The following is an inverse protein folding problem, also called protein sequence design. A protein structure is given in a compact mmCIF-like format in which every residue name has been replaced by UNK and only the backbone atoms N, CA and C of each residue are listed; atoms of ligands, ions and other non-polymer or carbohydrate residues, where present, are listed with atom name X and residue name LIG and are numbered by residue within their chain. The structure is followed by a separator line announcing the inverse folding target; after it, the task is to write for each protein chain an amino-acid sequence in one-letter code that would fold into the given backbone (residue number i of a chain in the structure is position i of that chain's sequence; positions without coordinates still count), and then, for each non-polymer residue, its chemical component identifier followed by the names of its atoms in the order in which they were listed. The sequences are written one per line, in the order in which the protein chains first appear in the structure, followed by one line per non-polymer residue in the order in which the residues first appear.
data_IF_508048959645
#
_entry.id   IF_508048959645
#
_cell.length_a   1.000
_cell.length_b   1.000
_cell.length_c   1.000
_cell.angle_alpha   90.00
_cell.angle_beta   90.00
_cell.angle_gamma   90.00
#
_symmetry.space_group_name_H-M   'P 1'
#
loop_
_entity.id
_entity.type
_entity.pdbx_description
1 polymer ?
#
# COMPACT_ATOMS: atom_id res chain seq x y z
N UNK A 1 6.25 -15.99 -3.71
CA UNK A 1 5.36 -15.43 -3.42
C UNK A 1 5.59 -14.20 -4.11
N UNK A 2 4.47 -13.51 -4.91
CA UNK A 2 4.39 -12.49 -5.26
C UNK A 2 3.83 -11.15 -4.31
N UNK A 3 4.65 -10.04 -4.52
CA UNK A 3 4.63 -8.91 -3.67
C UNK A 3 4.92 -7.53 -3.86
N UNK A 4 4.01 -6.39 -3.16
CA UNK A 4 4.40 -5.63 -4.33
C UNK A 4 5.27 -4.59 -3.47
N UNK A 5 5.81 -3.53 -4.63
CA UNK A 5 6.99 -2.89 -4.32
C UNK A 5 7.25 -1.90 -2.63
N UNK A 6 5.43 -1.44 -2.49
CA UNK A 6 5.46 -1.02 -0.72
C UNK A 6 5.88 -1.68 -0.03
N UNK A 7 5.72 -3.04 -0.01
CA UNK A 7 5.94 -3.80 0.92
C UNK A 7 7.85 -4.50 1.53
N UNK A 8 8.11 -4.56 -0.17
CA UNK A 8 9.63 -5.00 0.11
C UNK A 8 10.39 -3.34 0.25
N UNK A 9 9.93 -2.04 0.05
CA UNK A 9 10.59 -0.98 0.36
C UNK A 9 10.74 -0.84 1.96
N UNK A 10 9.36 -1.27 2.38
CA UNK A 10 9.27 -0.98 4.50
C UNK A 10 10.38 -2.01 5.15
N UNK A 11 11.33 -2.51 4.36
CA UNK A 11 12.27 -3.53 4.91
C UNK A 11 11.38 -4.94 6.03
N UNK A 12 10.21 -4.68 6.16
CA UNK A 12 9.40 -5.87 6.91
C UNK A 12 9.56 -7.26 6.56
N UNK A 13 10.10 -7.26 4.94
CA UNK A 13 10.40 -8.89 4.56
C UNK A 13 11.87 -9.16 5.37
N UNK A 14 12.63 -8.40 5.78
CA UNK A 14 13.89 -8.76 6.16
C UNK A 14 13.91 -9.46 7.76
N UNK A 15 12.74 -8.98 8.71
CA UNK A 15 12.32 -9.48 9.61
C UNK A 15 11.50 -10.70 9.70
N UNK A 16 10.54 -11.12 8.66
CA UNK A 16 9.84 -12.01 8.22
C UNK A 16 10.69 -13.36 7.86
N UNK A 17 10.92 -12.81 6.53
CA UNK A 17 11.65 -14.17 6.19
C UNK A 17 12.70 -15.16 6.65
N UNK A 18 13.57 -14.27 7.44
CA UNK A 18 14.89 -15.12 8.51
C UNK A 18 13.72 -16.38 9.12
N UNK A 19 12.92 -15.31 9.83
CA UNK A 19 11.77 -16.08 11.07
C UNK A 19 11.05 -17.44 10.64
N UNK A 20 10.24 -16.85 8.96
CA UNK A 20 9.41 -18.18 8.33
C UNK A 20 10.37 -19.30 8.32
N UNK A 21 11.68 -19.06 7.95
CA UNK A 21 12.12 -20.10 7.48
C UNK A 21 12.69 -21.26 8.66
N UNK A 22 13.60 -20.39 9.70
CA UNK A 22 13.62 -20.83 11.29
C UNK A 22 12.25 -21.68 11.94
N UNK A 23 10.96 -21.18 11.62
CA UNK A 23 10.00 -21.40 12.41
C UNK A 23 9.39 -22.36 11.47
N UNK A 24 9.38 -22.83 10.34
CA UNK A 24 9.21 -23.80 9.10
C UNK A 24 9.44 -24.19 8.56
N UNK A 25 11.01 -24.12 8.06
CA UNK A 25 11.90 -24.50 7.25
C UNK A 25 11.51 -24.75 5.20
N UNK A 26 10.49 -23.13 5.14
CA UNK A 26 9.97 -22.41 4.06
C UNK A 26 11.06 -21.40 3.38
N UNK A 27 11.52 -22.03 2.88
CA UNK A 27 12.37 -20.32 1.75
C UNK A 27 11.22 -19.82 0.90
N UNK A 28 11.15 -18.77 1.47
CA UNK A 28 10.14 -18.15 0.61
C UNK A 28 11.08 -16.76 -0.11
N UNK A 29 10.74 -17.37 -1.52
CA UNK A 29 11.69 -15.76 -2.83
C UNK A 29 10.17 -15.30 -2.98
N UNK A 30 10.72 -13.72 -2.94
CA UNK A 30 9.94 -12.51 -3.44
C UNK A 30 9.77 -12.31 -4.85
N UNK A 31 8.92 -12.06 -5.54
CA UNK A 31 8.82 -11.45 -7.21
C UNK A 31 8.08 -10.02 -6.58
N UNK A 32 8.55 -9.16 -6.08
CA UNK A 32 8.76 -7.37 -6.18
C UNK A 32 7.91 -6.71 -7.47
N UNK A 33 7.19 -6.78 -7.66
CA UNK A 33 6.27 -5.62 -8.51
C UNK A 33 5.14 -4.93 -7.92
N UNK A 34 4.35 -4.33 -8.91
CA UNK A 34 3.18 -3.56 -8.83
C UNK A 34 1.95 -4.71 -8.86
N UNK A 35 1.17 -4.13 -7.68
CA UNK A 35 -0.20 -5.23 -7.36
C UNK A 35 -0.75 -5.76 -8.77
N UNK A 36 -1.24 -4.82 -9.94
CA UNK A 36 -1.73 -5.56 -11.05
C UNK A 36 -0.62 -7.38 -11.12
N UNK A 37 0.53 -6.76 -11.65
CA UNK A 37 1.37 -7.36 -12.01
C UNK A 37 1.66 -8.77 -10.88
N UNK A 38 1.35 -8.71 -10.08
CA UNK A 38 1.29 -9.97 -8.59
C UNK A 38 0.58 -10.49 -8.95
N UNK A 39 -0.78 -9.67 -9.36
CA UNK A 39 -2.09 -10.48 -9.45
C UNK A 39 -2.31 -11.37 -10.50
N UNK A 40 -1.55 -11.34 -11.29
CA UNK A 40 -1.14 -11.73 -13.22
C UNK A 40 -0.69 -13.16 -12.61
N UNK A 41 0.49 -12.28 -12.03
CA UNK A 41 1.49 -13.96 -11.84
C UNK A 41 0.91 -15.39 -11.01
N UNK A 42 -0.27 -14.45 -10.20
CA UNK A 42 -1.00 -15.98 -9.36
C UNK A 42 -2.33 -16.25 -10.47
N UNK A 43 -2.27 -15.65 -11.05
CA UNK A 43 -3.42 -16.07 -12.25
C UNK A 43 -2.76 -16.99 -13.42
N UNK A 44 -1.65 -16.81 -13.39
CA UNK A 44 -0.78 -17.70 -14.55
C UNK A 44 -0.23 -18.80 -13.72
N UNK A 45 -0.46 -19.17 -12.19
CA UNK A 45 0.17 -19.94 -11.48
C UNK A 45 1.74 -19.74 -11.36
N UNK A 46 2.62 -19.02 -11.69
CA UNK A 46 3.95 -18.37 -11.76
C UNK A 46 4.31 -18.71 -10.28
N UNK A 47 3.63 -18.14 -9.15
CA UNK A 47 3.69 -18.19 -7.60
C UNK A 47 2.70 -18.62 -7.03
N UNK A 48 3.31 -19.48 -5.92
CA UNK A 48 2.27 -20.11 -5.11
C UNK A 48 1.70 -19.04 -4.06
N UNK A 49 1.71 -18.19 -3.80
CA UNK A 49 0.92 -16.70 -3.22
C UNK A 49 0.99 -15.58 -3.74
N UNK A 50 0.42 -14.80 -3.34
CA UNK A 50 0.37 -12.90 -3.43
C UNK A 50 0.16 -12.29 -2.53
N UNK A 51 0.73 -11.59 -2.01
CA UNK A 51 0.81 -10.79 -0.87
C UNK A 51 0.32 -8.88 -1.45
N UNK A 52 -0.53 -8.54 -1.48
CA UNK A 52 -1.07 -7.33 -2.00
C UNK A 52 -1.78 -6.48 -1.32
N UNK A 53 -2.09 -5.24 -1.21
CA UNK A 53 -2.98 -4.31 -1.16
C UNK A 53 -4.07 -3.47 -1.64
N UNK A 54 -4.66 -4.04 -2.65
CA UNK A 54 -6.15 -3.47 -3.49
C UNK A 54 -7.33 -4.44 -3.21
N UNK A 55 -7.91 -4.06 -2.26
CA UNK A 55 -9.55 -4.85 -1.96
C UNK A 55 -10.08 -5.40 -3.00
N UNK A 56 -10.60 -4.48 -3.86
CA UNK A 56 -11.12 -4.39 -5.15
C UNK A 56 -10.56 -5.68 -6.29
N UNK A 57 -9.02 -5.48 -6.51
CA UNK A 57 -8.51 -6.21 -7.62
C UNK A 57 -8.58 -7.79 -6.27
N UNK A 58 -8.49 -8.17 -4.92
CA UNK A 58 -7.83 -9.20 -4.38
C UNK A 58 -9.46 -9.77 -4.64
N UNK A 59 -10.90 -9.15 -4.26
CA UNK A 59 -11.75 -9.91 -4.23
C UNK A 59 -12.18 -10.18 -6.14
N UNK A 60 -12.03 -9.58 -7.01
CA UNK A 60 -12.21 -9.88 -8.50
C UNK A 60 -11.13 -11.32 -8.75
N UNK A 61 -9.86 -11.36 -8.03
CA UNK A 61 -9.29 -12.48 -8.26
C UNK A 61 -9.85 -13.53 -7.00
N UNK A 62 -10.15 -13.47 -6.06
CA UNK A 62 -11.04 -14.64 -5.76
C UNK A 62 -12.15 -15.26 -6.47
N UNK A 63 -13.05 -14.28 -7.11
CA UNK A 63 -14.06 -14.44 -7.67
C UNK A 63 -13.81 -14.87 -9.17
N UNK A 64 -12.80 -14.83 -9.63
CA UNK A 64 -12.10 -15.63 -11.02
C UNK A 64 -11.86 -16.92 -10.35
N UNK A 65 -11.56 -17.24 -9.34
CA UNK A 65 -11.31 -18.98 -8.42
C UNK A 65 -9.61 -18.83 -8.76
N UNK A 66 -8.75 -17.59 -9.05
CA UNK A 66 -7.56 -17.68 -9.25
C UNK A 66 -6.90 -17.58 -7.56
N UNK A 67 -7.60 -17.51 -6.56
CA UNK A 67 -7.25 -17.91 -4.91
C UNK A 67 -8.73 -18.36 -3.91
N UNK A 68 -8.69 -19.42 -3.50
CA UNK A 68 -9.98 -19.74 -2.65
C UNK A 68 -10.71 -18.83 -1.37
N UNK A 69 -9.34 -17.94 -1.16
CA UNK A 69 -10.10 -16.86 -0.24
C UNK A 69 -8.86 -15.61 -0.49
N UNK A 70 -9.59 -15.13 0.75
CA UNK A 70 -8.09 -13.58 0.85
C UNK A 70 -8.01 -14.09 2.05
N UNK A 71 -6.74 -13.67 2.57
CA UNK A 71 -6.59 -13.25 4.30
C UNK A 71 -6.24 -11.84 4.31
N UNK A 72 -6.77 -11.50 5.44
CA UNK A 72 -6.26 -10.17 5.89
C UNK A 72 -4.89 -10.56 6.89
N UNK A 73 -3.64 -9.80 6.73
CA UNK A 73 -2.66 -9.92 7.71
C UNK A 73 -2.06 -9.10 8.43
N UNK A 74 -1.96 -7.76 7.80
CA UNK A 74 -1.72 -6.46 8.51
C UNK A 74 -2.37 -5.19 7.68
N UNK A 75 -2.11 -4.02 8.37
CA UNK A 75 -2.18 -2.59 7.97
C UNK A 75 -1.67 -1.58 7.83
N UNK A 76 -1.46 -0.89 7.06
CA UNK A 76 -0.83 0.83 7.46
C UNK A 76 -1.94 1.60 6.84
N UNK A 77 -1.56 2.93 6.36
CA UNK A 77 -2.19 3.84 6.04
C UNK A 77 -1.73 4.76 4.90
N UNK A 78 -2.69 5.63 4.18
CA UNK A 78 -1.91 6.30 3.23
C UNK A 78 -2.13 7.69 4.14
N UNK A 79 -1.66 8.73 3.86
CA UNK A 79 -1.17 9.83 3.92
C UNK A 79 -1.27 11.02 3.29
N UNK A 80 -2.04 12.24 3.16
CA UNK A 80 -1.69 13.36 2.52
C UNK A 80 -0.89 14.16 2.52
N UNK A 81 0.32 14.53 2.38
CA UNK A 81 1.65 15.41 2.63
C UNK A 81 1.66 16.75 1.36
N UNK A 82 2.22 17.83 1.97
CA UNK A 82 2.60 18.94 1.45
C UNK A 82 3.23 19.77 1.95
N UNK A 83 3.27 21.02 1.41
CA UNK A 83 4.20 22.09 1.86
C UNK A 83 3.73 22.42 3.45
N UNK A 84 4.88 22.73 4.52
CA UNK A 84 4.27 22.88 5.65
C UNK A 84 3.69 23.71 5.96
N UNK A 85 3.39 24.47 5.13
CA UNK A 85 2.50 26.03 5.15
C UNK A 85 1.22 25.75 4.62
N UNK A 86 0.69 24.75 4.26
CA UNK A 86 -0.66 23.88 4.01
C UNK A 86 -1.21 24.77 3.25
N UNK A 87 -0.98 25.86 2.14
CA UNK A 87 -1.66 26.53 1.51
C UNK A 87 -3.42 26.25 1.06
N UNK A 88 -3.55 24.83 0.80
CA UNK A 88 -4.87 24.32 0.53
C UNK A 88 -5.94 23.91 1.78
N UNK A 89 -5.22 24.28 3.35
CA UNK A 89 -5.73 23.90 4.36
C UNK A 89 -6.27 22.37 4.66
N UNK A 90 -5.77 21.54 4.36
CA UNK A 90 -5.76 20.24 4.26
C UNK A 90 -6.03 19.83 5.98
N UNK A 91 -5.33 20.61 6.77
CA UNK A 91 -5.01 20.65 8.64
C UNK A 91 -6.47 20.93 9.05
N UNK A 92 -7.33 21.41 8.74
CA UNK A 92 -8.91 21.72 8.91
C UNK A 92 -9.76 20.68 8.57
N UNK A 93 -9.64 19.77 7.36
CA UNK A 93 -10.16 19.02 7.07
C UNK A 93 -10.73 17.81 8.15
N UNK A 94 -12.01 17.31 7.90
CA UNK A 94 -12.69 16.50 8.76
C UNK A 94 -12.30 14.71 7.73
N UNK A 95 -12.66 14.83 6.99
CA UNK A 95 -12.29 13.67 6.27
C UNK A 95 -11.14 14.02 4.92
N UNK A 96 -10.50 12.70 4.32
CA UNK A 96 -9.54 12.51 3.27
C UNK A 96 -10.27 13.15 1.66
N UNK A 97 -11.75 13.21 1.76
CA UNK A 97 -12.36 14.08 0.53
C UNK A 97 -12.79 15.30 0.93
N UNK A 98 -12.74 15.72 1.78
CA UNK A 98 -12.69 16.76 2.37
C UNK A 98 -11.59 17.47 1.76
N UNK A 99 -10.28 17.11 2.73
CA UNK A 99 -8.70 17.16 2.00
C UNK A 99 -8.78 17.65 0.63
N UNK A 100 -9.29 16.61 -0.08
CA UNK A 100 -9.05 16.50 -1.61
C UNK A 100 -9.57 17.43 -2.09
N UNK A 101 -11.02 18.09 -1.89
CA UNK A 101 -12.24 18.94 -2.23
C UNK A 101 -11.16 20.07 -1.87
N UNK A 102 -10.64 20.31 -0.54
CA UNK A 102 -9.63 21.81 -0.46
C UNK A 102 -8.60 21.85 -1.66
N UNK A 103 -7.92 20.92 -1.89
CA UNK A 103 -6.60 20.99 -3.24
C UNK A 103 -7.27 21.50 -4.53
N UNK A 104 -8.29 20.72 -4.94
CA UNK A 104 -9.61 20.91 -6.41
C UNK A 104 -9.85 22.31 -6.15
N UNK A 105 -10.79 23.15 -4.98
CA UNK A 105 -11.05 24.24 -5.18
C UNK A 105 -10.07 25.08 -5.10
N UNK A 106 -8.89 25.14 -4.56
CA UNK A 106 -7.60 25.77 -4.67
C UNK A 106 -6.63 25.39 -5.64
N UNK A 107 -6.70 24.79 -6.47
CA UNK A 107 -6.03 24.72 -7.41
C UNK A 107 -4.92 24.51 -7.16
N UNK A 108 -4.56 24.25 -5.73
CA UNK A 108 -3.38 23.60 -5.32
C UNK A 108 -2.33 22.22 -6.04
N UNK A 109 -1.24 22.49 -5.97
CA UNK A 109 -0.71 21.58 -6.85
C UNK A 109 -0.52 20.32 -6.01
N UNK A 110 -0.59 19.49 -7.03
CA UNK A 110 -0.22 18.06 -6.85
C UNK A 110 -0.27 17.35 -8.18
N UNK A 111 0.66 16.40 -6.84
CA UNK A 111 1.77 14.73 -7.91
C UNK A 111 0.93 13.72 -7.62
N UNK A 112 0.60 13.32 -8.59
CA UNK A 112 -0.08 11.80 -9.10
C UNK A 112 1.08 10.72 -9.28
N UNK A 113 1.14 9.71 -8.69
CA UNK A 113 1.86 8.57 -9.31
C UNK A 113 1.50 8.32 -10.77
N UNK A 114 0.89 8.27 -10.79
CA UNK A 114 0.00 7.93 -12.55
C UNK A 114 0.36 6.73 -13.17
N UNK A 115 0.75 5.47 -11.95
CA UNK A 115 1.90 4.39 -12.86
C UNK A 115 0.79 2.89 -12.76
N UNK A 116 -0.28 3.54 -12.52
CA UNK A 116 -1.43 1.72 -12.25
C UNK A 116 -1.17 1.16 -10.54
N UNK A 117 -0.27 1.55 -9.67
CA UNK A 117 0.15 1.22 -8.63
C UNK A 117 -0.54 1.20 -7.69
N UNK A 118 -0.80 0.63 -6.18
CA UNK A 118 -1.90 0.39 -5.26
C UNK A 118 -2.01 1.70 -4.88
N UNK A 119 -1.16 2.87 -4.43
CA UNK A 119 -1.16 4.11 -4.25
C UNK A 119 -2.15 4.73 -5.35
N UNK A 120 -1.58 4.63 -6.69
CA UNK A 120 -1.84 5.52 -7.80
C UNK A 120 -3.65 5.17 -7.68
N UNK A 121 -3.98 3.54 -7.55
CA UNK A 121 -5.42 3.25 -7.16
C UNK A 121 -6.43 3.56 -6.35
N UNK A 122 -5.44 3.82 -5.29
CA UNK A 122 -6.19 4.86 -3.73
C UNK A 122 -6.71 5.89 -3.84
N UNK A 123 -5.54 6.76 -4.98
CA UNK A 123 -5.87 8.00 -5.05
C UNK A 123 -6.87 8.16 -5.56
N UNK A 124 -7.11 7.37 -7.08
CA UNK A 124 -8.18 7.29 -7.98
C UNK A 124 -10.12 7.57 -7.11
N UNK A 125 -9.47 6.59 -6.34
CA UNK A 125 -10.34 6.15 -5.10
C UNK A 125 -11.16 6.99 -4.36
N UNK A 126 -10.10 7.85 -3.89
CA UNK A 126 -10.43 8.93 -3.01
C UNK A 126 -10.94 9.82 -3.86
N UNK A 127 -10.33 10.23 -5.33
CA UNK A 127 -10.85 11.52 -5.57
C UNK A 127 -12.03 11.00 -6.39
N UNK A 128 -12.76 9.96 -6.62
CA UNK A 128 -13.94 9.22 -6.69
C UNK A 128 -15.31 9.55 -6.03
N UNK A 129 -14.24 9.27 -4.41
CA UNK A 129 -15.08 9.66 -3.48
C UNK A 129 -15.29 11.08 -3.08
N UNK A 130 -14.49 11.81 -3.43
CA UNK A 130 -15.46 13.31 -3.58
C UNK A 130 -15.92 13.48 -4.13
N UNK A 131 -16.22 12.99 -5.70
CA UNK A 131 -17.42 13.13 -6.78
C UNK A 131 -16.13 13.64 -7.75
N UNK A 132 -15.23 13.62 -7.70
CA UNK A 132 -14.21 14.81 -8.52
C UNK A 132 -13.52 13.81 -9.95
N UNK A 133 -13.04 13.97 -10.88
CA UNK A 133 -12.15 13.53 -12.23
C UNK A 133 -11.18 14.40 -12.37
N UNK A 134 -10.21 13.42 -11.99
CA UNK A 134 -8.93 13.78 -12.16
C UNK A 134 -8.51 14.00 -13.95
N UNK A 135 -9.03 13.17 -14.71
CA UNK A 135 -9.18 13.42 -16.38
C UNK A 135 -9.54 15.35 -16.75
N UNK A 136 -10.15 15.75 -15.31
CA UNK A 136 -10.97 17.12 -16.03
C UNK A 136 -10.37 18.14 -15.28
N UNK A 137 -8.87 17.59 -14.21
CA UNK A 137 -8.17 18.57 -13.67
C UNK A 137 -7.34 19.40 -14.67
N UNK A 138 -6.67 20.51 -13.94
CA UNK A 138 -5.86 21.39 -15.13
C UNK A 138 -4.56 21.25 -14.54
N UNK A 139 -3.60 22.11 -15.01
CA UNK A 139 -2.08 21.84 -14.79
C UNK A 139 -1.37 22.27 -13.30
N UNK A 140 -2.62 21.98 -12.53
CA UNK A 140 -2.22 22.05 -11.44
C UNK A 140 -2.10 20.46 -10.79
N UNK A 141 -2.76 19.56 -11.45
CA UNK A 141 -2.42 18.05 -11.28
C UNK A 141 -1.61 17.72 -12.39
N UNK A 142 -0.78 17.15 -11.55
CA UNK A 142 -0.25 16.03 -12.83
C UNK A 142 0.86 14.65 -12.22
N UNK A 143 0.64 14.03 -13.07
CA UNK A 143 1.68 12.75 -13.19
C UNK A 143 2.38 12.11 -13.38
N UNK A 144 3.57 11.66 -12.97
CA UNK A 144 4.76 11.89 -12.96
C UNK A 144 5.02 10.29 -13.89
N UNK A 145 4.32 9.06 -13.77
CA UNK A 145 4.45 7.91 -14.05
C UNK A 145 5.56 7.17 -13.61
N UNK A 146 5.75 7.50 -12.46
CA UNK A 146 6.93 6.78 -11.74
C UNK A 146 6.26 6.25 -10.11
N UNK A 147 7.52 5.73 -9.17
CA UNK A 147 7.56 4.68 -7.95
C UNK A 147 7.67 6.39 -7.15
N UNK A 148 6.77 5.87 -5.83
CA UNK A 148 6.54 6.72 -4.64
C UNK A 148 7.57 7.82 -4.06
N UNK A 149 8.92 7.64 -4.26
CA UNK A 149 9.86 7.65 -4.19
C UNK A 149 10.10 9.39 -4.60
N UNK A 150 10.06 9.10 -6.20
CA UNK A 150 9.95 9.77 -7.41
C UNK A 150 9.14 10.73 -7.23
N UNK A 151 8.06 10.26 -6.97
CA UNK A 151 6.60 11.01 -6.80
C UNK A 151 6.59 12.36 -5.33
N UNK A 152 7.47 11.91 -4.01
CA UNK A 152 7.68 12.68 -3.21
C UNK A 152 8.43 13.51 -3.54
N UNK A 153 9.98 13.26 -3.96
CA UNK A 153 10.84 14.01 -4.67
C UNK A 153 10.61 15.53 -5.51
N UNK A 154 9.39 15.19 -6.32
CA UNK A 154 8.72 15.98 -7.44
C UNK A 154 7.82 16.34 -6.99
N UNK A 155 7.02 16.30 -5.66
CA UNK A 155 6.24 16.91 -4.77
C UNK A 155 6.94 18.08 -4.29
N UNK A 156 7.92 17.56 -3.51
CA UNK A 156 9.34 18.68 -2.80
C UNK A 156 9.56 19.59 -3.57
N UNK A 157 10.19 19.23 -4.90
CA UNK A 157 10.37 20.24 -5.58
C UNK A 157 10.02 21.21 -6.05
N UNK A 158 8.35 21.29 -6.37
CA UNK A 158 6.71 21.84 -6.74
C UNK A 158 6.42 22.55 -5.61
N UNK A 159 7.09 22.31 -4.28
CA UNK A 159 5.98 22.54 -3.61
C UNK A 159 4.32 22.09 -3.46
N UNK A 160 4.24 20.71 -4.16
CA UNK A 160 2.87 20.56 -4.12
C UNK A 160 2.18 19.24 -3.37
N UNK A 161 0.93 18.85 -3.47
CA UNK A 161 0.47 17.87 -2.16
C UNK A 161 1.00 16.86 -3.21
N UNK A 162 0.80 15.48 -2.05
CA UNK A 162 0.36 14.18 -2.68
C UNK A 162 -0.12 12.96 -1.85
N UNK A 163 -0.56 12.39 -2.74
CA UNK A 163 -0.52 11.04 -1.60
C UNK A 163 0.50 9.95 -1.53
N UNK A 164 0.69 9.83 -0.25
CA UNK A 164 1.82 8.61 -0.49
C UNK A 164 1.27 7.67 0.80
N UNK A 165 2.02 6.16 0.93
CA UNK A 165 1.71 5.24 1.90
C UNK A 165 2.56 5.80 2.50
N UNK A 166 2.35 5.24 4.07
CA UNK A 166 2.93 5.91 5.07
C UNK A 166 4.44 5.29 5.11
N UNK A 167 4.68 3.88 4.64
CA UNK A 167 5.97 3.20 4.46
C UNK A 167 7.39 4.10 3.45
N UNK A 168 6.40 4.35 2.51
CA UNK A 168 7.41 4.99 1.25
C UNK A 168 7.77 7.09 2.24
N UNK A 169 6.77 7.19 2.80
CA UNK A 169 6.87 8.99 3.63
C UNK A 169 7.73 8.57 4.34
N UNK A 170 7.86 7.95 5.34
CA UNK A 170 8.76 7.32 6.55
C UNK A 170 10.23 7.33 5.59
N UNK A 171 10.41 6.31 4.51
CA UNK A 171 11.45 6.28 3.98
C UNK A 171 12.05 7.34 3.20
N UNK A 172 11.66 8.52 2.97
CA UNK A 172 12.00 9.72 1.86
C UNK A 172 12.57 10.46 2.37
N UNK A 173 13.13 11.33 2.36
CA UNK A 173 13.43 12.80 2.67
C UNK A 173 12.26 13.89 2.51
N UNK A 174 12.31 14.49 3.79
CA UNK A 174 11.38 15.33 4.32
C UNK A 174 11.43 16.68 3.46
N UNK A 175 12.03 17.29 2.74
CA UNK A 175 12.32 18.21 1.98
C UNK A 175 11.25 19.28 1.95
N UNK A 176 11.12 20.31 2.72
CA UNK A 176 9.37 20.86 2.81
C UNK A 176 8.14 20.38 2.79
N UNK A 177 8.13 19.37 3.12
CA UNK A 177 6.64 18.37 3.17
C UNK A 177 6.69 17.92 4.79
N UNK A 178 5.36 17.76 5.10
CA UNK A 178 4.76 17.64 6.06
C UNK A 178 3.67 16.78 5.67
N UNK A 179 3.09 15.58 6.73
CA UNK A 179 1.86 15.54 6.46
C UNK A 179 0.71 15.89 6.98
N UNK A 180 -0.43 16.22 6.06
CA UNK A 180 -0.85 17.65 6.33
C UNK A 180 -2.58 16.76 6.44
N UNK A 181 -2.52 15.72 6.30
CA UNK A 181 -3.80 15.06 6.58
C UNK A 181 -3.68 13.73 6.78
N UNK A 182 -4.25 12.56 8.00
CA UNK A 182 -4.14 11.27 7.91
C UNK A 182 -5.24 10.83 8.74
N UNK A 183 -5.22 9.32 9.34
CA UNK A 183 -6.32 9.27 10.21
C UNK A 183 -7.74 8.42 9.57
N UNK A 184 -7.96 8.96 8.37
CA UNK A 184 -9.18 8.84 8.14
C UNK A 184 -9.74 7.51 7.82
N UNK A 185 -10.34 6.30 7.58
CA UNK A 185 -11.05 5.51 7.73
C UNK A 185 -10.39 5.19 5.78
N UNK A 186 -10.93 5.88 5.08
CA UNK A 186 -10.98 6.19 3.43
C UNK A 186 -9.37 5.89 3.64
N UNK A 187 -8.34 6.44 4.68
CA UNK A 187 -7.12 6.23 4.10
C UNK A 187 -6.14 4.93 4.75
N UNK A 188 -7.32 3.63 5.07
CA UNK A 188 -7.05 2.61 5.34
C UNK A 188 -6.28 1.50 4.83
N UNK A 189 -5.39 0.69 4.70
CA UNK A 189 -4.06 0.10 3.50
C UNK A 189 -3.78 -1.71 3.99
N UNK A 190 -4.89 -1.61 3.72
CA UNK A 190 -5.27 -3.35 4.17
C UNK A 190 -4.04 -4.15 3.43
N UNK A 191 -2.90 -4.91 3.90
CA UNK A 191 -2.28 -6.35 2.93
C UNK A 191 -2.93 -7.65 3.31
N UNK A 192 -3.32 -8.45 2.24
CA UNK A 192 -3.78 -9.68 2.69
C UNK A 192 -2.75 -10.59 1.74
N UNK A 193 -3.13 -11.94 2.46
CA UNK A 193 -2.45 -13.29 1.45
C UNK A 193 -3.34 -13.72 0.79
N UNK A 194 -3.23 -14.16 -0.41
CA UNK A 194 -3.88 -14.63 -1.08
C UNK A 194 -3.15 -15.73 -1.65
N UNK A 195 -3.30 -17.32 -1.22
CA UNK A 195 -3.13 -18.52 -1.82
C UNK A 195 -3.55 -18.87 -3.19
N UNK A 196 -2.71 -18.99 -4.21
CA UNK A 196 -2.66 -19.43 -5.33
C UNK A 196 -3.37 -20.69 -5.70
N UNK A 197 -4.39 -21.06 -6.68
CA UNK A 197 -5.31 -22.29 -6.93
C UNK A 197 -4.38 -22.31 -7.97
N UNK A 198 -4.12 -23.84 -7.58
CA UNK A 198 -3.41 -24.72 -8.55
C UNK A 198 -1.93 -24.23 -8.24
N UNK A 199 -1.54 -23.73 -7.20
CA UNK A 199 0.10 -23.16 -6.72
C UNK A 199 0.78 -25.28 -7.03
N UNK A 200 2.58 -24.96 -7.24
CA UNK A 200 3.05 -25.38 -7.37
C UNK A 200 2.98 -26.39 -5.83
N UNK A 201 3.62 -26.03 -4.48
CA UNK A 201 3.39 -25.80 -3.69
C UNK A 201 2.40 -25.78 -2.51
N UNK A 202 1.53 -26.35 -3.36
CA UNK A 202 -0.24 -25.62 -2.03
C UNK A 202 0.00 -26.09 -0.40
N UNK A 203 0.44 -26.83 -0.12
CA UNK A 203 1.08 -27.29 1.47
C UNK A 203 1.73 -26.17 1.68
N UNK A 204 2.71 -25.53 1.15
CA UNK A 204 4.05 -24.64 1.67
C UNK A 204 3.23 -23.41 1.67
N UNK A 205 2.13 -23.25 0.73
CA UNK A 205 1.26 -21.86 0.85
C UNK A 205 0.23 -21.67 1.98
N UNK A 206 0.02 -22.99 2.23
CA UNK A 206 -1.01 -22.97 2.90
C UNK A 206 -0.22 -22.70 5.10
N UNK A 207 0.96 -23.47 4.64
CA UNK A 207 1.83 -23.28 6.02
C UNK A 207 2.29 -22.08 6.16
N UNK A 208 2.68 -21.58 5.56
CA UNK A 208 3.26 -19.63 5.56
C UNK A 208 1.85 -18.93 5.94
N UNK A 209 0.58 -19.27 4.87
CA UNK A 209 -0.56 -18.46 5.62
C UNK A 209 -0.37 -18.55 7.02
N UNK A 210 -0.42 -19.79 7.62
CA UNK A 210 -0.82 -20.35 9.15
C UNK A 210 0.29 -19.48 9.95
N UNK A 211 1.32 -19.52 9.39
CA UNK A 211 2.53 -18.98 9.93
C UNK A 211 2.26 -17.12 9.88
N UNK A 212 1.85 -16.56 8.90
CA UNK A 212 1.67 -15.44 8.55
C UNK A 212 0.61 -14.64 9.95
N UNK A 213 -0.31 -15.47 10.02
CA UNK A 213 -1.41 -15.39 10.95
C UNK A 213 -1.28 -15.79 12.47
N UNK A 214 -0.18 -16.11 12.97
CA UNK A 214 0.49 -16.10 14.39
C UNK A 214 0.86 -15.41 15.06
N UNK A 215 0.69 -15.82 15.90
CA UNK A 215 1.39 -14.84 17.48
C UNK A 215 2.92 -13.81 16.64
N UNK A 216 3.46 -15.04 16.13
CA UNK A 216 4.87 -14.56 16.20
C UNK A 216 5.06 -13.95 14.74
N UNK A 217 3.87 -13.76 13.94
CA UNK A 217 4.26 -13.37 12.83
C UNK A 217 3.56 -11.63 13.27
N UNK A 218 2.41 -11.59 14.59
CA UNK A 218 1.95 -9.99 14.99
C UNK A 218 3.02 -9.96 15.74
N UNK A 219 3.97 -10.35 16.17
CA UNK A 219 5.05 -9.73 17.07
C UNK A 219 5.90 -9.41 16.17
N UNK A 220 6.78 -9.77 15.44
CA UNK A 220 7.25 -8.87 13.75
C UNK A 220 6.66 -7.80 13.81
N UNK A 221 5.51 -7.68 13.00
CA UNK A 221 4.83 -6.78 12.51
C UNK A 221 4.58 -5.79 13.34
N UNK A 222 4.17 -5.75 14.57
CA UNK A 222 4.10 -4.82 15.01
C UNK A 222 4.84 -4.22 15.50
N UNK A 223 6.35 -4.90 16.18
CA UNK A 223 7.54 -4.47 16.39
C UNK A 223 8.57 -3.77 15.68
N UNK A 224 7.84 -3.54 14.38
CA UNK A 224 8.86 -3.43 12.80
C UNK A 224 8.28 -1.55 13.12
N UNK A 225 9.50 -1.23 13.02
CA UNK A 225 9.98 0.47 12.90
C UNK A 225 10.69 1.19 11.54
N UNK A 226 10.04 1.85 10.97
CA UNK A 226 10.76 2.96 10.31
C UNK A 226 10.73 4.04 11.03
N UNK A 227 12.21 4.72 10.76
CA UNK A 227 12.42 6.13 11.47
C UNK A 227 11.99 6.10 12.49
N UNK A 228 11.92 5.06 13.52
CA UNK A 228 11.71 4.87 15.19
C UNK A 228 10.11 4.59 15.15
N UNK A 229 9.22 4.66 14.01
CA UNK A 229 7.71 5.18 14.26
C UNK A 229 7.64 3.78 13.08
N UNK A 230 5.71 2.81 14.26
CA UNK A 230 5.56 1.53 13.75
C UNK A 230 4.86 1.96 12.40
N UNK A 231 5.22 1.24 11.41
CA UNK A 231 4.47 0.90 9.93
C UNK A 231 3.42 0.30 10.40
N UNK A 232 3.25 -1.34 10.65
CA UNK A 232 2.23 -1.88 9.97
C UNK A 232 1.45 -2.20 11.64
N UNK A 233 0.03 -2.34 11.44
CA UNK A 233 -0.24 -3.25 12.53
C UNK A 233 -0.77 -4.48 12.00
N UNK A 234 -0.68 -5.44 12.94
CA UNK A 234 -1.22 -6.60 12.48
C UNK A 234 -2.48 -6.97 13.41
N UNK A 235 -3.89 -7.32 11.89
CA UNK A 235 -4.89 -7.73 12.24
C UNK A 235 -5.28 -9.15 11.97
N UNK A 236 -4.60 -10.18 11.70
CA UNK A 236 -4.75 -11.64 10.95
C UNK A 236 -5.70 -11.97 12.36
N UNK A 237 -7.11 -12.52 11.73
CA UNK A 237 -7.89 -13.54 12.41
C UNK A 237 -7.01 -14.74 12.52
N UNK A 238 -6.92 -15.88 13.47
CA UNK A 238 -6.27 -16.95 13.01
C UNK A 238 -7.17 -17.92 12.54
N UNK A 239 -6.50 -18.66 11.19
CA UNK A 239 -7.77 -19.49 10.54
C UNK A 239 -8.48 -20.39 11.28
N UNK A 240 -9.46 -20.54 11.17
CA UNK A 240 -10.18 -21.58 11.68
C UNK A 240 -10.58 -22.74 10.97
#
# INVERSE_FOLDING_TARGET
MAVTTSFEASGLADALLPAIEADTGIEVRLVVVGTGQALRFGAAGDVDAVLVHSRPAEDAFVAEGHAPHRREIMYNDFVLVGPEEDPAGLAAAATATEALTAIAETQAAFVSRGDDSGTHKAELALWEGAGLDPGAFGSWYRETGSGMGAALNTAAGMGAHTLSDRGSWLAAPRDGLAILFEGDPALFNQYAYLPVTGAARPEAAAALEAWLTSERAGALIDGHRVGGERLFTFNAEPGT
#
